data_IF_444794509547
#
_entry.id   IF_444794509547
#
_cell.length_a   1.000
_cell.length_b   1.000
_cell.length_c   1.000
_cell.angle_alpha   90.00
_cell.angle_beta   90.00
_cell.angle_gamma   90.00
#
_symmetry.space_group_name_H-M   'P 1'
#
loop_
_entity.id
_entity.type
_entity.pdbx_description
1 polymer ?
#
# COMPACT_ATOMS: atom_id res chain seq x y z
N UNK A 1 0.52 -0.29 3.34
CA UNK A 1 1.94 -1.13 3.01
C UNK A 1 2.71 -1.15 4.24
N UNK A 2 3.02 -2.07 4.74
CA UNK A 2 3.35 -2.17 6.33
C UNK A 2 4.65 -1.80 6.73
N UNK A 3 4.45 -1.21 7.79
CA UNK A 3 5.54 0.01 8.01
C UNK A 3 5.47 1.18 7.82
N UNK A 4 4.59 1.65 7.06
CA UNK A 4 4.65 2.98 6.13
C UNK A 4 3.48 3.65 5.83
N UNK A 5 2.49 2.95 5.36
CA UNK A 5 1.24 3.43 5.22
C UNK A 5 0.53 2.84 6.33
N UNK A 6 0.20 3.57 7.60
CA UNK A 6 -0.71 3.56 8.47
C UNK A 6 -2.13 4.13 8.46
N UNK A 7 -2.38 4.51 9.37
CA UNK A 7 -3.78 5.29 9.29
C UNK A 7 -3.40 6.76 9.28
N UNK A 8 -2.44 7.25 9.96
CA UNK A 8 -2.18 8.47 9.72
C UNK A 8 -1.40 9.28 8.26
N UNK A 9 -0.95 8.28 7.64
CA UNK A 9 -0.41 8.29 6.57
C UNK A 9 -1.41 8.06 5.71
N UNK A 10 -2.65 7.26 5.70
CA UNK A 10 -4.02 7.19 4.78
C UNK A 10 -4.37 8.27 4.97
N UNK A 11 -5.02 8.76 5.89
CA UNK A 11 -5.42 10.15 6.20
C UNK A 11 -4.81 11.37 5.42
N UNK A 12 -3.49 11.61 5.26
CA UNK A 12 -2.90 12.84 4.79
C UNK A 12 -3.13 12.79 3.81
N UNK A 13 -2.15 11.46 2.72
CA UNK A 13 -2.61 11.01 1.60
C UNK A 13 -4.10 11.08 0.76
N UNK A 14 -4.94 10.95 1.58
CA UNK A 14 -6.27 11.13 1.03
C UNK A 14 -7.33 12.71 1.11
N UNK A 15 -6.40 13.38 1.79
CA UNK A 15 -6.97 14.66 2.26
C UNK A 15 -7.77 15.26 1.29
N UNK A 16 -6.57 15.28 -0.24
CA UNK A 16 -7.26 15.62 -1.67
C UNK A 16 -7.56 14.71 -2.39
N UNK A 17 -8.65 15.12 -3.06
CA UNK A 17 -9.32 14.13 -4.42
C UNK A 17 -8.36 13.34 -5.09
N UNK A 18 -8.61 11.77 -4.96
CA UNK A 18 -7.30 10.98 -6.01
C UNK A 18 -7.70 9.80 -5.61
N UNK A 19 -7.79 9.42 -4.43
CA UNK A 19 -8.01 7.68 -3.99
C UNK A 19 -9.49 7.67 -3.87
N UNK A 20 -9.81 6.55 -4.88
CA UNK A 20 -10.90 5.63 -4.34
C UNK A 20 -11.34 4.54 -3.26
N UNK A 21 -10.19 4.00 -2.86
CA UNK A 21 -9.95 3.66 -1.52
C UNK A 21 -8.74 3.25 -1.43
N UNK A 22 -8.45 2.57 0.06
CA UNK A 22 -7.05 2.41 0.52
C UNK A 22 -7.04 1.23 1.38
N UNK A 23 -6.41 0.54 1.51
CA UNK A 23 -5.69 -0.81 2.10
C UNK A 23 -5.08 -0.46 3.31
N UNK A 24 -5.64 -1.32 4.44
CA UNK A 24 -4.72 -1.24 5.70
C UNK A 24 -3.41 -1.72 5.58
N UNK A 25 -2.65 -1.70 6.54
CA UNK A 25 -1.30 -2.54 6.85
C UNK A 25 -2.14 -4.18 7.16
N UNK A 26 -1.54 -5.33 6.94
CA UNK A 26 -1.71 -6.69 6.59
C UNK A 26 -1.98 -6.96 8.65
N UNK A 27 -3.21 -7.55 8.80
CA UNK A 27 -3.26 -8.47 10.10
C UNK A 27 -2.68 -9.79 9.57
N UNK A 28 -1.61 -10.17 10.73
CA UNK A 28 -0.61 -11.42 10.55
C UNK A 28 -1.79 -12.67 11.15
N UNK A 29 -2.42 -13.18 10.60
CA UNK A 29 -2.66 -14.40 10.73
C UNK A 29 -1.86 -15.77 10.97
N UNK A 30 -1.64 -16.49 11.80
CA UNK A 30 -0.73 -17.50 12.02
C UNK A 30 -1.98 -19.06 11.60
N UNK A 31 -2.94 -19.26 12.86
CA UNK A 31 -2.90 -20.29 13.28
C UNK A 31 -4.41 -20.24 14.16
N UNK A 32 -4.87 -18.98 14.99
CA UNK A 32 -5.31 -18.54 16.09
C UNK A 32 -6.44 -17.44 15.78
N UNK A 33 -7.66 -17.26 16.16
CA UNK A 33 -8.37 -16.35 16.22
C UNK A 33 -7.83 -14.91 17.19
N UNK A 34 -7.47 -13.95 16.53
CA UNK A 34 -6.55 -12.63 17.23
C UNK A 34 -7.72 -11.78 17.72
N UNK A 35 -7.61 -11.19 19.02
CA UNK A 35 -7.79 -10.03 20.01
C UNK A 35 -8.34 -9.28 18.93
N UNK A 36 -9.41 -8.51 19.00
CA UNK A 36 -10.26 -7.09 18.68
C UNK A 36 -9.07 -5.77 18.53
N UNK A 37 -8.47 -5.98 19.15
CA UNK A 37 -7.24 -4.64 19.64
C UNK A 37 -6.07 -4.61 18.36
N UNK A 38 -5.85 -6.11 18.11
CA UNK A 38 -4.75 -6.43 16.71
C UNK A 38 -5.45 -5.33 15.76
N UNK A 39 -6.88 -5.52 15.28
CA UNK A 39 -7.43 -5.22 14.13
C UNK A 39 -7.29 -3.83 14.27
N UNK A 40 -7.84 -3.34 16.00
CA UNK A 40 -7.90 -1.45 15.81
C UNK A 40 -6.60 -1.43 15.90
N UNK A 41 -5.19 -1.52 16.09
CA UNK A 41 -4.22 -1.41 16.17
C UNK A 41 -3.91 -1.04 14.31
N UNK A 42 -4.60 -1.55 13.52
CA UNK A 42 -4.17 -1.94 11.98
C UNK A 42 -5.38 -0.78 11.29
N UNK A 43 -6.38 -0.79 12.05
CA UNK A 43 -7.38 -0.25 11.08
C UNK A 43 -8.20 0.72 12.61
N UNK A 44 -7.36 1.82 13.19
CA UNK A 44 -8.78 2.32 13.79
C UNK A 44 -9.71 3.16 13.39
N UNK A 45 -9.99 3.25 12.33
CA UNK A 45 -11.14 3.48 11.25
C UNK A 45 -12.21 2.46 11.79
N UNK A 46 -12.30 1.05 12.49
CA UNK A 46 -12.99 0.49 13.02
C UNK A 46 -13.59 0.92 14.44
N UNK A 47 -13.03 1.58 14.91
CA UNK A 47 -13.15 2.88 16.45
C UNK A 47 -14.61 3.43 16.44
N UNK A 48 -14.71 4.22 14.64
CA UNK A 48 -15.37 5.24 14.65
C UNK A 48 -17.13 4.79 13.48
N UNK A 49 -17.23 3.55 13.50
CA UNK A 49 -17.72 2.99 12.55
C UNK A 49 -19.12 2.60 13.53
N UNK A 50 -20.16 3.02 13.08
CA UNK A 50 -21.33 1.44 12.67
C UNK A 50 -21.79 1.53 11.44
N UNK A 51 -21.50 2.48 10.91
CA UNK A 51 -22.44 2.73 9.37
C UNK A 51 -20.97 3.18 7.85
N UNK A 52 -19.90 3.22 8.25
CA UNK A 52 -18.59 3.20 7.08
C UNK A 52 -17.32 3.38 7.32
N UNK A 53 -16.85 2.16 7.13
CA UNK A 53 -15.37 2.11 7.45
C UNK A 53 -14.47 2.58 6.14
N UNK A 54 -14.52 4.31 6.46
CA UNK A 54 -13.26 5.54 5.59
C UNK A 54 -12.41 5.90 7.04
N UNK A 55 -11.26 6.54 6.09
CA UNK A 55 -10.16 7.92 6.39
C UNK A 55 -11.36 8.70 7.15
N UNK A 56 -10.45 9.75 8.16
CA UNK A 56 -11.53 10.78 8.17
C UNK A 56 -12.22 11.90 7.02
N UNK A 57 -10.96 11.77 5.89
CA UNK A 57 -11.68 12.42 4.23
C UNK A 57 -13.32 11.45 4.06
N UNK A 58 -13.13 10.64 4.48
CA UNK A 58 -14.40 9.50 3.50
C UNK A 58 -13.88 8.74 2.46
N UNK A 59 -12.74 7.94 2.56
CA UNK A 59 -12.21 7.85 1.70
C UNK A 59 -12.44 5.86 2.02
N UNK A 60 -13.02 5.23 1.55
CA UNK A 60 -13.09 4.01 1.78
C UNK A 60 -11.80 3.18 2.34
N UNK A 61 -11.62 2.04 3.20
CA UNK A 61 -10.71 1.32 4.01
C UNK A 61 -10.99 0.23 3.58
N UNK A 62 -10.35 -0.76 3.05
CA UNK A 62 -10.22 -1.81 3.04
C UNK A 62 -8.96 -2.70 4.19
N UNK A 63 -9.89 -3.69 5.14
CA UNK A 63 -8.88 -4.39 5.88
C UNK A 63 -8.13 -5.81 5.00
N UNK A 64 -6.78 -5.70 5.02
CA UNK A 64 -5.84 -6.75 4.77
C UNK A 64 -5.56 -7.65 5.82
N UNK A 65 -6.14 -8.79 5.65
CA UNK A 65 -5.56 -10.36 6.32
C UNK A 65 -4.26 -10.58 5.74
N UNK A 66 -3.22 -11.42 6.32
CA UNK A 66 -2.16 -11.97 5.46
C UNK A 66 -2.27 -13.36 6.42
N UNK A 67 -2.12 -14.26 5.94
CA UNK A 67 -2.27 -15.99 6.12
C UNK A 67 -2.14 -16.77 5.79
N UNK A 68 -2.05 -18.29 6.23
CA UNK A 68 -1.88 -19.52 5.12
C UNK A 68 -3.04 -20.57 5.55
N UNK A 69 -3.50 -20.61 7.05
CA UNK A 69 -4.33 -21.47 7.48
C UNK A 69 -5.92 -21.17 7.37
N UNK A 70 -6.44 -21.46 6.51
CA UNK A 70 -7.73 -21.69 5.99
C UNK A 70 -8.98 -20.90 7.33
N UNK A 71 -8.70 -22.30 8.24
CA UNK A 71 -10.19 -21.96 9.09
C UNK A 71 -9.49 -20.69 10.48
N UNK A 72 -8.21 -20.44 10.45
CA UNK A 72 -7.56 -19.23 11.45
C UNK A 72 -8.01 -17.68 10.06
N UNK A 73 -8.06 -17.98 8.85
CA UNK A 73 -8.11 -16.65 8.02
C UNK A 73 -9.64 -16.73 8.13
N UNK A 74 -10.78 -17.89 8.21
CA UNK A 74 -12.31 -17.64 8.14
C UNK A 74 -12.68 -16.92 9.71
N UNK A 75 -11.64 -17.63 11.07
CA UNK A 75 -11.79 -16.87 12.00
C UNK A 75 -11.70 -15.58 12.58
N UNK A 76 -10.41 -14.62 11.91
CA UNK A 76 -10.46 -13.57 11.85
C UNK A 76 -11.03 -13.11 10.75
N UNK A 77 -11.41 -13.19 9.92
CA UNK A 77 -12.58 -12.66 8.87
C UNK A 77 -13.84 -12.45 9.90
N UNK A 78 -14.35 -13.83 10.29
CA UNK A 78 -15.88 -13.33 11.49
C UNK A 78 -15.50 -11.86 12.14
N UNK A 79 -14.03 -12.14 12.69
CA UNK A 79 -14.05 -11.31 13.85
C UNK A 79 -14.07 -9.76 13.57
N UNK A 80 -12.99 -9.20 11.81
CA UNK A 80 -13.15 -8.20 11.53
C UNK A 80 -14.48 -7.43 11.02
N UNK A 81 -15.59 -8.73 10.65
CA UNK A 81 -17.14 -8.04 10.27
C UNK A 81 -17.42 -8.34 11.32
N UNK A 82 -17.47 -8.49 12.42
CA UNK A 82 -18.08 -8.52 13.65
C UNK A 82 -17.52 -6.69 14.28
N UNK A 83 -16.53 -6.45 14.20
CA UNK A 83 -15.88 -5.00 13.98
C UNK A 83 -16.00 -4.11 13.07
N UNK A 84 -16.98 -4.34 12.49
CA UNK A 84 -17.28 -3.29 11.80
C UNK A 84 -16.78 -2.83 9.93
N UNK A 85 -15.83 -4.30 9.94
CA UNK A 85 -15.34 -3.99 8.60
C UNK A 85 -16.20 -4.40 7.45
N UNK A 86 -16.23 -3.41 6.56
CA UNK A 86 -16.63 -3.37 5.30
C UNK A 86 -16.46 -3.60 4.20
N UNK A 87 -15.16 -4.15 3.91
CA UNK A 87 -14.31 -5.17 3.08
C UNK A 87 -12.91 -5.56 3.27
N UNK A 88 -12.82 -6.56 2.86
CA UNK A 88 -11.46 -7.59 3.30
C UNK A 88 -10.93 -7.43 2.32
N UNK A 89 -9.49 -7.94 2.45
CA UNK A 89 -8.46 -7.83 1.63
C UNK A 89 -6.97 -9.06 1.95
N UNK A 90 -6.94 -10.09 0.77
CA UNK A 90 -5.92 -11.48 1.40
C UNK A 90 -4.70 -11.03 0.21
N UNK A 91 -3.77 -11.05 1.26
CA UNK A 91 -2.63 -11.08 0.99
C UNK A 91 -1.67 -11.95 0.24
N UNK A 92 -1.59 -12.46 -1.00
CA UNK A 92 -0.64 -13.14 -1.42
C UNK A 92 0.64 -12.66 -1.99
N UNK A 93 0.89 -11.36 -1.66
CA UNK A 93 1.63 -10.07 -2.94
C UNK A 93 3.05 -10.54 -1.51
N UNK A 94 3.34 -10.07 -0.18
CA UNK A 94 4.70 -9.96 0.22
C UNK A 94 5.67 -11.21 0.70
N UNK A 95 6.75 -10.67 0.24
CA UNK A 95 8.04 -11.09 0.13
C UNK A 95 9.04 -11.26 1.25
N UNK A 96 8.45 -11.05 2.59
CA UNK A 96 9.19 -10.43 3.41
C UNK A 96 9.40 -12.39 4.10
N UNK A 97 10.94 -12.00 4.35
CA UNK A 97 11.28 -13.54 4.67
C UNK A 97 10.73 -14.86 5.58
N UNK A 98 10.79 -13.66 7.07
CA UNK A 98 9.85 -14.08 8.10
C UNK A 98 8.15 -14.57 7.73
N UNK A 99 7.62 -13.42 7.19
CA UNK A 99 6.35 -13.94 6.39
C UNK A 99 6.45 -15.61 6.06
N UNK A 100 7.02 -15.53 4.80
CA UNK A 100 7.66 -16.67 4.25
C UNK A 100 7.77 -17.66 4.24
N UNK A 101 8.57 -17.88 5.78
CA UNK A 101 9.16 -18.96 5.71
C UNK A 101 8.28 -19.21 7.53
N UNK A 102 6.88 -18.57 7.52
CA UNK A 102 5.84 -19.13 8.30
C UNK A 102 4.70 -19.85 7.65
N UNK A 103 5.23 -19.68 6.25
CA UNK A 103 4.07 -20.14 4.88
C UNK A 103 2.88 -19.23 4.69
N UNK A 104 3.16 -17.66 4.86
CA UNK A 104 1.95 -16.99 4.32
C UNK A 104 2.69 -16.03 3.36
N UNK A 105 1.74 -14.89 2.66
CA UNK A 105 2.05 -14.00 1.79
C UNK A 105 1.94 -14.93 0.43
N UNK A 106 3.88 -14.34 -0.09
CA UNK A 106 3.57 -14.94 -1.43
C UNK A 106 3.68 -16.46 -1.44
N UNK A 107 4.53 -17.32 -0.67
CA UNK A 107 4.51 -18.24 -0.50
C UNK A 107 3.46 -19.47 -0.90
N UNK A 108 2.14 -18.54 -0.91
CA UNK A 108 0.75 -19.62 -1.08
C UNK A 108 1.01 -19.65 -3.09
N UNK A 109 1.73 -18.30 -3.68
CA UNK A 109 1.73 -18.17 -4.96
C UNK A 109 2.40 -19.79 -5.49
N UNK A 110 3.21 -20.31 -4.79
CA UNK A 110 3.33 -22.23 -5.42
C UNK A 110 2.97 -23.13 -5.40
N UNK A 111 1.29 -22.70 -5.18
CA UNK A 111 0.25 -24.24 -4.95
C UNK A 111 -0.99 -23.05 -5.17
N UNK A 112 -1.83 -23.09 -6.46
CA UNK A 112 -3.27 -22.49 -6.86
C UNK A 112 -3.86 -22.98 -5.89
N UNK A 113 -4.44 -24.01 -5.39
CA UNK A 113 -5.25 -24.51 -4.57
C UNK A 113 -4.84 -24.04 -2.89
N UNK A 114 -3.72 -23.69 -2.61
CA UNK A 114 -3.49 -23.29 -1.31
C UNK A 114 -4.24 -21.57 -1.44
N UNK A 115 -3.98 -20.68 -2.57
CA UNK A 115 -4.81 -19.75 -2.93
C UNK A 115 -6.15 -19.70 -3.20
N UNK A 116 -6.87 -20.62 -3.48
CA UNK A 116 -7.63 -20.86 -3.65
C UNK A 116 -8.89 -20.97 -2.44
N UNK A 117 -8.31 -21.86 -1.53
CA UNK A 117 -8.81 -22.59 -0.27
C UNK A 117 -8.78 -21.22 0.82
N UNK A 118 -7.65 -20.55 0.57
CA UNK A 118 -7.76 -19.31 2.06
C UNK A 118 -8.94 -18.09 1.35
N UNK A 119 -8.87 -18.29 -0.23
CA UNK A 119 -9.94 -17.19 -0.14
C UNK A 119 -11.39 -17.67 0.14
N UNK A 120 -11.62 -19.19 -0.06
CA UNK A 120 -12.93 -19.70 -0.22
C UNK A 120 -13.17 -19.45 1.11
N UNK A 121 -12.46 -19.91 2.07
CA UNK A 121 -12.49 -19.89 3.51
C UNK A 121 -12.74 -19.00 4.16
N UNK A 122 -12.14 -17.62 3.68
CA UNK A 122 -13.08 -15.81 4.42
C UNK A 122 -14.22 -15.67 3.48
N UNK A 123 -14.25 -16.13 2.13
CA UNK A 123 -15.45 -15.53 1.61
C UNK A 123 -16.46 -16.39 2.19
N UNK A 124 -16.42 -18.00 2.54
CA UNK A 124 -17.84 -18.80 2.95
C UNK A 124 -18.06 -18.21 4.33
N UNK A 125 -17.02 -17.66 5.20
CA UNK A 125 -17.13 -17.06 6.41
C UNK A 125 -17.67 -15.91 6.48
N UNK A 126 -17.92 -14.96 5.85
CA UNK A 126 -18.47 -13.26 5.91
C UNK A 126 -20.04 -13.76 4.75
N UNK A 127 -19.51 -14.46 4.04
CA UNK A 127 -20.78 -14.83 2.69
C UNK A 127 -20.79 -13.26 2.33
N UNK A 128 -21.85 -13.12 1.67
CA UNK A 128 -22.86 -11.30 1.35
C UNK A 128 -22.49 -10.58 1.63
N UNK A 129 -22.12 -10.50 2.94
CA UNK A 129 -21.92 -9.44 3.90
C UNK A 129 -21.19 -8.24 3.54
N UNK A 130 -19.97 -8.40 3.07
CA UNK A 130 -19.47 -7.70 2.49
C UNK A 130 -18.27 -8.16 1.22
N UNK A 131 -17.24 -7.85 0.58
CA UNK A 131 -16.55 -7.90 -0.26
C UNK A 131 -15.75 -8.85 0.02
N UNK A 132 -14.83 -9.54 -0.39
CA UNK A 132 -13.53 -10.49 -0.57
C UNK A 132 -12.97 -10.00 -1.81
N UNK A 133 -11.67 -9.55 -1.66
CA UNK A 133 -10.48 -8.90 -2.59
C UNK A 133 -9.10 -10.17 -2.56
N UNK A 134 -8.50 -10.31 -3.31
CA UNK A 134 -7.22 -10.76 -3.36
C UNK A 134 -6.47 -9.87 -4.27
N UNK A 135 -5.23 -9.85 -3.53
CA UNK A 135 -4.02 -8.92 -4.09
C UNK A 135 -2.94 -9.56 -3.82
N UNK A 136 -2.57 -9.96 -5.27
CA UNK A 136 -0.90 -11.30 -5.73
C UNK A 136 -0.09 -10.78 -6.15
N UNK A 137 1.18 -11.34 -6.60
CA UNK A 137 2.00 -11.68 -7.30
C UNK A 137 2.04 -11.71 -8.68
N UNK A 138 3.17 -11.81 -9.42
CA UNK A 138 2.63 -12.81 -11.01
C UNK A 138 3.45 -14.41 -10.64
N UNK A 139 3.85 -14.56 -9.10
CA UNK A 139 4.08 -15.75 -8.90
C UNK A 139 5.17 -15.74 -7.69
N UNK A 140 5.63 -17.01 -7.08
CA UNK A 140 6.68 -16.93 -6.44
C UNK A 140 8.39 -17.27 -6.77
N UNK A 141 8.76 -17.88 -7.95
CA UNK A 141 10.26 -18.09 -8.18
C UNK A 141 10.36 -17.26 -9.77
N UNK A 142 8.77 -17.89 -10.32
CA UNK A 142 8.82 -17.59 -11.64
C UNK A 142 7.18 -17.05 -12.20
N UNK A 143 6.72 -16.74 -13.43
CA UNK A 143 5.08 -16.83 -14.05
C UNK A 143 4.58 -17.82 -14.15
N UNK A 144 4.99 -18.86 -14.12
CA UNK A 144 4.11 -20.41 -14.62
C UNK A 144 3.31 -20.59 -14.11
N UNK A 145 3.04 -19.83 -12.63
CA UNK A 145 1.26 -20.11 -11.73
C UNK A 145 0.91 -18.86 -11.89
N UNK A 146 1.36 -17.88 -12.64
CA UNK A 146 0.56 -16.57 -12.49
C UNK A 146 -0.93 -16.20 -12.76
N UNK A 147 -1.49 -17.00 -13.94
CA UNK A 147 -2.64 -17.57 -14.19
C UNK A 147 -3.66 -18.96 -13.79
N UNK A 148 -2.82 -19.74 -13.44
CA UNK A 148 -3.74 -20.16 -12.21
C UNK A 148 -3.87 -20.22 -11.14
N UNK A 149 -3.17 -18.97 -10.63
CA UNK A 149 -3.20 -18.46 -8.92
C UNK A 149 -4.40 -17.49 -9.37
N UNK A 150 -4.00 -16.75 -10.04
CA UNK A 150 -5.15 -15.91 -10.20
C UNK A 150 -6.97 -16.44 -10.32
N UNK A 151 -7.09 -17.25 -11.36
CA UNK A 151 -8.18 -17.94 -11.57
C UNK A 151 -8.20 -18.89 -10.48
N UNK A 152 -7.62 -19.52 -9.60
CA UNK A 152 -7.73 -19.80 -8.24
C UNK A 152 -8.40 -19.28 -6.90
N UNK A 153 -7.98 -17.68 -6.93
CA UNK A 153 -8.47 -16.58 -6.20
C UNK A 153 -10.02 -16.53 -6.64
N UNK A 154 -10.39 -15.87 -8.21
CA UNK A 154 -11.68 -16.21 -8.36
C UNK A 154 -12.80 -17.13 -7.96
N UNK A 155 -12.03 -18.12 -8.18
CA UNK A 155 -13.02 -19.66 -7.88
C UNK A 155 -13.09 -20.04 -6.30
N UNK A 156 -12.38 -18.91 -5.37
CA UNK A 156 -12.37 -19.10 -3.92
C UNK A 156 -13.32 -17.85 -3.73
N UNK A 157 -14.20 -17.12 -4.59
CA UNK A 157 -14.93 -15.90 -4.54
C UNK A 157 -14.44 -15.19 -4.13
N UNK A 158 -13.17 -14.77 -4.75
CA UNK A 158 -12.93 -12.97 -4.78
C UNK A 158 -13.21 -12.23 -5.93
N UNK A 159 -13.89 -11.03 -5.51
CA UNK A 159 -14.97 -10.73 -6.39
C UNK A 159 -14.01 -8.92 -7.01
N UNK A 160 -12.34 -9.10 -6.88
CA UNK A 160 -11.51 -8.66 -7.22
C UNK A 160 -10.54 -8.76 -7.42
N UNK A 161 -9.76 -9.07 -8.14
CA UNK A 161 -8.13 -8.96 -7.96
C UNK A 161 -6.91 -8.08 -8.70
N UNK A 162 -6.08 -7.66 -7.43
CA UNK A 162 -5.03 -6.37 -7.73
C UNK A 162 -3.50 -7.83 -8.03
N UNK A 163 -3.00 -7.21 -9.15
CA UNK A 163 -1.95 -7.71 -9.43
C UNK A 163 -0.62 -7.04 -9.59
N UNK A 164 0.59 -7.35 -8.75
CA UNK A 164 1.70 -6.64 -8.61
C UNK A 164 2.57 -7.71 -10.28
N UNK A 165 2.48 -6.58 -11.08
CA UNK A 165 3.35 -7.31 -12.26
C UNK A 165 4.87 -7.69 -11.75
N UNK A 166 5.02 -8.55 -11.22
CA UNK A 166 6.39 -9.15 -10.38
C UNK A 166 6.21 -10.43 -9.84
N UNK A 167 7.11 -11.25 -10.03
CA UNK A 167 7.59 -12.43 -9.01
C UNK A 167 7.45 -12.31 -7.34
N UNK A 168 7.60 -12.79 -6.51
CA UNK A 168 8.63 -12.43 -5.44
C UNK A 168 9.92 -12.45 -5.82
N UNK A 169 10.44 -13.14 -6.09
CA UNK A 169 12.06 -13.28 -6.58
C UNK A 169 11.94 -11.80 -7.52
N UNK A 170 11.72 -11.56 -7.97
CA UNK A 170 12.06 -9.78 -8.73
C UNK A 170 11.82 -9.17 -7.79
N UNK A 171 11.40 -9.29 -6.37
CA UNK A 171 11.19 -7.68 -5.46
C UNK A 171 10.50 -7.08 -5.71
N UNK A 172 11.50 -5.63 -5.72
CA UNK A 172 10.64 -4.65 -6.64
C UNK A 172 11.94 -4.17 -7.99
N UNK A 173 12.57 -4.58 -8.33
CA UNK A 173 13.21 -4.75 -9.43
C UNK A 173 12.88 -4.13 -10.52
N UNK A 174 12.47 -3.04 -11.33
CA UNK A 174 11.97 -2.36 -12.48
C UNK A 174 12.52 -3.66 -13.63
N UNK A 175 11.26 -3.88 -14.73
CA UNK A 175 10.44 -3.37 -14.77
C UNK A 175 8.94 -4.08 -13.88
N UNK A 176 7.86 -3.61 -13.88
CA UNK A 176 6.36 -4.46 -13.57
C UNK A 176 6.32 -4.67 -14.88
N UNK A 177 5.99 -6.21 -14.93
CA UNK A 177 5.35 -6.55 -16.48
C UNK A 177 3.98 -6.55 -16.71
N UNK A 178 3.60 -5.24 -17.00
CA UNK A 178 2.61 -4.88 -17.20
C UNK A 178 1.39 -5.60 -18.46
N UNK A 179 1.84 -6.59 -19.33
CA UNK A 179 1.37 -7.06 -19.92
C UNK A 179 0.80 -8.31 -19.57
N UNK A 180 2.01 -8.95 -18.52
CA UNK A 180 1.06 -9.94 -17.44
C UNK A 180 0.00 -10.04 -17.07
N UNK A 181 -0.26 -9.12 -16.25
CA UNK A 181 -1.94 -8.19 -15.87
C UNK A 181 -2.72 -7.96 -17.06
N UNK A 182 -2.51 -7.93 -17.80
CA UNK A 182 -3.30 -7.99 -19.04
C UNK A 182 -4.17 -9.40 -19.41
N UNK A 183 -2.89 -10.60 -19.41
CA UNK A 183 -3.67 -11.84 -19.93
C UNK A 183 -4.18 -12.02 -18.61
N UNK A 184 -3.77 -12.12 -17.05
CA UNK A 184 -4.63 -12.13 -16.21
C UNK A 184 -5.78 -11.54 -16.51
N UNK A 185 -6.04 -10.45 -16.52
CA UNK A 185 -7.38 -9.69 -16.72
C UNK A 185 -7.99 -10.27 -18.17
N UNK A 186 -7.92 -11.19 -19.10
CA UNK A 186 -8.92 -11.68 -19.96
C UNK A 186 -9.21 -12.82 -19.48
N UNK A 187 -8.46 -13.24 -18.75
CA UNK A 187 -9.06 -15.09 -18.14
C UNK A 187 -9.71 -15.24 -16.74
N UNK A 188 -10.22 -13.77 -16.36
CA UNK A 188 -10.93 -13.67 -15.06
C UNK A 188 -12.32 -12.68 -15.59
N UNK A 189 -13.67 -12.68 -14.95
CA UNK A 189 -14.55 -12.21 -15.43
C UNK A 189 -14.53 -11.09 -14.15
N UNK A 190 -14.08 -11.11 -12.96
CA UNK A 190 -13.70 -10.30 -12.04
C UNK A 190 -12.69 -9.34 -12.41
N UNK A 191 -13.36 -8.03 -12.17
CA UNK A 191 -12.19 -6.47 -12.20
C UNK A 191 -10.81 -7.01 -11.68
N UNK A 192 -9.72 -6.61 -12.44
CA UNK A 192 -8.55 -6.71 -12.02
C UNK A 192 -7.77 -5.32 -12.20
N UNK A 193 -6.97 -4.98 -11.31
CA UNK A 193 -6.38 -3.76 -10.95
C UNK A 193 -5.01 -3.91 -11.20
N UNK A 194 -4.21 -3.01 -12.15
CA UNK A 194 -2.63 -2.89 -11.97
C UNK A 194 -2.21 -2.58 -11.18
N UNK A 195 -1.03 -2.96 -10.51
CA UNK A 195 -0.13 -2.75 -10.06
C UNK A 195 1.56 -2.84 -10.42
N UNK A 196 1.88 -2.19 -9.43
CA UNK A 196 3.34 -2.26 -9.49
C UNK A 196 4.27 -0.86 -10.55
N UNK A 197 5.43 0.03 -10.11
CA UNK A 197 6.19 1.07 -11.18
C UNK A 197 5.12 2.22 -11.20
N UNK A 198 4.23 2.53 -11.22
CA UNK A 198 3.42 3.78 -11.33
C UNK A 198 3.98 4.72 -10.78
N UNK A 199 5.06 5.44 -11.32
CA UNK A 199 5.27 6.92 -10.03
C UNK A 199 5.07 8.10 -11.15
N UNK A 200 4.45 8.10 -11.94
CA UNK A 200 4.27 9.37 -12.74
C UNK A 200 2.44 9.20 -13.26
N UNK A 201 2.24 10.52 -14.00
CA UNK A 201 0.64 9.93 -14.96
C UNK A 201 0.69 9.48 -16.22
N UNK A 202 2.63 9.44 -16.87
CA UNK A 202 2.86 8.98 -18.05
C UNK A 202 2.93 6.76 -17.66
N UNK A 203 3.65 6.85 -16.54
CA UNK A 203 3.31 5.39 -16.11
C UNK A 203 1.98 4.86 -15.77
N UNK A 204 0.85 6.19 -15.09
CA UNK A 204 -0.48 5.24 -15.16
C UNK A 204 -1.60 5.17 -16.26
N UNK A 205 -0.81 5.56 -17.78
CA UNK A 205 -1.08 5.63 -19.14
C UNK A 205 -0.63 4.16 -19.37
N UNK A 206 0.60 4.09 -19.17
CA UNK A 206 1.41 3.38 -19.31
C UNK A 206 0.99 1.84 -19.11
N UNK A 207 0.92 1.85 -17.56
CA UNK A 207 0.22 0.91 -17.16
C UNK A 207 -0.90 0.05 -17.68
N UNK A 208 -2.07 1.18 -17.88
CA UNK A 208 -3.72 0.72 -18.37
C UNK A 208 -3.61 0.12 -19.37
N UNK A 209 -2.51 0.90 -20.81
CA UNK A 209 -2.78 0.79 -21.86
C UNK A 209 -2.49 -0.87 -21.96
N UNK A 210 -1.32 -0.90 -21.39
CA UNK A 210 -0.23 -2.42 -21.57
C UNK A 210 -1.28 -3.48 -20.75
N UNK A 211 -2.08 -3.20 -19.67
CA UNK A 211 -2.69 -4.24 -18.64
C UNK A 211 -4.05 -4.34 -19.41
N UNK A 212 -4.80 -3.28 -20.20
CA UNK A 212 -5.87 -3.33 -20.42
C UNK A 212 -6.80 -2.79 -19.00
N UNK A 213 -6.31 -2.74 -17.87
CA UNK A 213 -7.12 -2.53 -16.71
C UNK A 213 -7.41 -1.37 -16.73
N UNK A 214 -8.76 -0.64 -16.18
CA UNK A 214 -9.15 0.66 -15.90
C UNK A 214 -8.69 0.94 -14.47
N UNK A 215 -8.80 0.10 -13.66
CA UNK A 215 -8.07 0.86 -11.89
C UNK A 215 -6.57 0.21 -12.30
N UNK A 216 -5.86 0.89 -11.36
CA UNK A 216 -4.77 0.99 -10.88
C UNK A 216 -4.10 1.02 -9.43
N UNK A 217 -3.37 0.86 -8.76
CA UNK A 217 -2.85 0.67 -7.08
C UNK A 217 -1.56 0.82 -6.92
N UNK A 218 -1.77 2.08 -6.35
CA UNK A 218 -0.27 2.81 -6.26
C UNK A 218 0.58 2.14 -5.07
N UNK A 219 1.52 2.63 -4.78
CA UNK A 219 2.59 2.12 -3.25
C UNK A 219 3.80 3.47 -2.98
N UNK A 220 4.42 3.24 -3.51
CA UNK A 220 5.45 3.83 -3.60
C UNK A 220 6.09 4.79 -3.81
N UNK A 221 4.86 4.63 -5.17
CA UNK A 221 4.55 6.36 -6.08
C UNK A 221 3.86 7.48 -5.64
N UNK A 222 2.55 7.71 -4.69
CA UNK A 222 2.08 7.94 -3.86
C UNK A 222 2.90 8.60 -2.78
N UNK A 223 3.89 7.52 -2.45
CA UNK A 223 5.12 8.14 -0.81
C UNK A 223 5.85 9.28 -1.67
N UNK A 224 6.17 8.38 -2.68
CA UNK A 224 6.90 9.63 -3.44
C UNK A 224 6.81 10.96 -3.96
N UNK A 225 5.44 11.02 -4.27
CA UNK A 225 4.58 12.03 -4.60
C UNK A 225 3.24 11.46 -4.18
N UNK A 226 2.45 12.52 -2.72
CA UNK A 226 1.67 12.80 -2.25
C UNK A 226 0.43 13.37 -3.71
N UNK A 227 0.69 13.96 -4.94
CA UNK A 227 0.05 15.02 -5.28
C UNK A 227 -0.37 13.80 -6.67
N UNK A 228 0.77 12.77 -6.42
CA UNK A 228 0.59 11.66 -7.54
C UNK A 228 -0.88 11.46 -7.67
N UNK A 229 -1.86 10.95 -7.27
CA UNK A 229 -3.01 10.61 -6.86
C UNK A 229 -4.42 11.74 -7.61
N UNK A 230 -4.07 12.43 -6.70
CA UNK A 230 -4.67 14.08 -7.16
C UNK A 230 -4.36 14.42 -8.64
N UNK A 231 -3.33 14.15 -9.28
CA UNK A 231 -2.70 14.71 -10.72
C UNK A 231 -3.46 13.41 -11.52
N UNK A 232 -3.49 12.68 -11.54
CA UNK A 232 -4.14 11.48 -12.27
C UNK A 232 -5.57 11.51 -11.96
N UNK A 233 -6.33 11.91 -11.49
CA UNK A 233 -7.81 11.67 -10.98
C UNK A 233 -8.17 13.14 -11.66
N UNK A 234 -7.15 14.35 -11.45
CA UNK A 234 -7.94 16.12 -11.92
C UNK A 234 -7.27 15.44 -13.59
N UNK A 235 -6.72 14.84 -14.31
CA UNK A 235 -6.37 14.49 -15.33
C UNK A 235 -7.24 13.17 -16.25
N UNK A 236 -7.92 12.52 -15.61
CA UNK A 236 -9.02 12.01 -16.04
C UNK A 236 -10.21 12.85 -15.75
N UNK A 237 -10.36 13.78 -15.02
CA UNK A 237 -11.64 14.55 -15.10
C UNK A 237 -11.91 15.99 -16.02
N UNK A 238 -10.87 16.53 -16.32
CA UNK A 238 -10.42 17.83 -17.38
C UNK A 238 -9.57 17.67 -18.53
N UNK A 239 -8.62 16.59 -18.43
CA UNK A 239 -7.51 16.38 -19.58
C UNK A 239 -6.78 17.12 -19.30
N UNK A 240 -6.38 18.33 -18.14
CA UNK A 240 -5.81 18.92 -18.43
C UNK A 240 -4.69 18.50 -16.93
N UNK A 241 -3.24 19.25 -17.21
CA UNK A 241 -2.17 18.69 -16.35
C UNK A 241 -2.01 19.59 -15.64
N UNK A 242 -2.08 19.20 -13.98
CA UNK A 242 -1.77 19.65 -13.07
C UNK A 242 -0.37 19.75 -12.61
N UNK A 243 0.36 20.77 -12.33
CA UNK A 243 2.10 21.08 -11.61
C UNK A 243 2.66 20.04 -11.52
N UNK A 244 3.84 20.00 -10.99
CA UNK A 244 5.12 19.11 -10.33
C UNK A 244 4.57 19.54 -8.77
N UNK A 245 4.79 18.51 -7.89
CA UNK A 245 4.44 18.90 -6.57
C UNK A 245 5.67 19.54 -5.82
N UNK A 246 5.19 20.74 -5.42
CA UNK A 246 6.23 21.74 -4.91
C UNK A 246 6.99 20.99 -3.43
N UNK A 247 8.26 21.67 -3.52
CA UNK A 247 8.81 21.34 -2.07
C UNK A 247 8.13 21.46 -0.92
N UNK A 248 7.34 22.40 -0.84
CA UNK A 248 6.95 23.72 0.11
C UNK A 248 5.54 22.35 0.44
N UNK A 249 4.54 22.03 -0.44
CA UNK A 249 3.55 20.86 -0.45
C UNK A 249 4.22 19.72 -0.21
N UNK A 250 5.29 19.17 -0.20
CA UNK A 250 5.86 17.81 0.59
C UNK A 250 6.40 18.26 2.15
N UNK A 251 6.99 19.40 2.31
CA UNK A 251 7.43 19.55 3.42
C UNK A 251 6.52 20.01 4.46
N UNK A 252 5.27 20.36 4.17
CA UNK A 252 3.58 20.45 4.78
C UNK A 252 3.22 19.20 5.13
N UNK A 253 3.11 18.32 4.04
CA UNK A 253 2.76 16.93 4.23
C UNK A 253 3.71 16.65 5.28
N UNK A 254 4.78 16.58 5.65
CA UNK A 254 5.83 15.54 6.44
C UNK A 254 5.54 16.24 7.63
N UNK A 255 5.28 17.45 8.04
CA UNK A 255 5.18 18.33 9.33
C UNK A 255 3.68 18.39 9.77
N UNK A 256 2.32 17.91 8.88
CA UNK A 256 1.50 17.43 9.66
C UNK A 256 1.65 15.77 9.81
N UNK A 257 2.39 14.89 8.94
CA UNK A 257 2.56 14.06 9.68
C UNK A 257 3.31 13.66 10.86
N UNK A 258 4.09 14.49 11.38
CA UNK A 258 5.26 14.44 12.74
C UNK A 258 3.89 15.19 13.95
N UNK A 259 3.02 16.02 13.31
CA UNK A 259 2.08 16.65 14.45
C UNK A 259 1.22 15.43 14.64
N UNK A 260 0.32 14.66 13.89
CA UNK A 260 -0.16 13.37 14.37
C UNK A 260 0.49 12.45 15.03
N UNK A 261 1.96 12.13 14.77
CA UNK A 261 2.46 11.16 14.96
C UNK A 261 3.22 11.33 16.97
N UNK A 262 3.68 12.82 16.86
CA UNK A 262 3.76 12.88 18.36
C UNK A 262 2.31 12.98 19.27
N UNK A 263 1.32 12.57 18.80
CA UNK A 263 0.40 12.41 19.70
C UNK A 263 0.44 11.11 20.43
N UNK A 264 1.05 10.35 19.99
CA UNK A 264 1.28 8.96 19.99
C UNK A 264 2.64 8.00 19.92
N UNK A 265 3.54 8.73 19.76
CA UNK A 265 5.03 8.17 19.54
C UNK A 265 5.82 9.14 20.11
N UNK A 266 7.11 8.47 20.57
CA UNK A 266 8.22 9.62 21.23
C UNK A 266 9.14 10.06 19.44
N UNK A 267 9.59 11.41 19.89
CA UNK A 267 9.94 12.17 19.27
C UNK A 267 11.17 11.34 18.32
N UNK A 268 11.79 10.63 18.81
CA UNK A 268 12.96 10.06 18.28
C UNK A 268 12.23 8.84 17.08
N UNK A 269 11.17 8.30 17.13
CA UNK A 269 10.53 7.30 16.41
C UNK A 269 9.42 8.75 15.69
N UNK A 270 9.27 9.54 15.35
CA UNK A 270 8.78 10.36 14.76
C UNK A 270 9.54 11.00 13.39
N UNK A 271 10.86 11.00 14.15
CA UNK A 271 12.09 11.61 13.16
C UNK A 271 11.97 10.46 12.48
N UNK A 272 12.36 9.18 13.00
CA UNK A 272 12.63 7.98 11.78
C UNK A 272 11.51 7.77 11.18
N UNK A 273 10.20 7.87 11.46
CA UNK A 273 9.51 7.85 10.17
C UNK A 273 9.53 8.93 8.84
N UNK A 274 9.57 10.40 9.75
CA UNK A 274 9.64 10.95 8.50
C UNK A 274 11.10 10.65 7.96
N UNK A 275 12.18 10.97 8.29
CA UNK A 275 13.12 10.56 7.10
C UNK A 275 13.04 9.05 6.45
N UNK A 276 12.21 8.09 7.11
CA UNK A 276 11.46 7.24 5.99
C UNK A 276 11.02 7.51 4.59
N UNK A 277 9.70 8.62 5.16
CA UNK A 277 9.10 8.80 4.06
C UNK A 277 9.82 9.73 3.43
N UNK A 278 10.82 11.04 3.53
CA UNK A 278 11.85 11.37 2.91
C UNK A 278 12.66 10.69 2.00
N UNK A 279 12.88 9.49 2.38
CA UNK A 279 13.75 8.63 1.48
C UNK A 279 13.14 8.34 0.55
N UNK A 280 11.62 7.74 0.78
CA UNK A 280 10.68 7.44 -0.51
C UNK A 280 10.62 9.11 -1.66
N UNK A 281 10.28 9.83 -1.01
CA UNK A 281 10.20 11.09 -1.52
C UNK A 281 11.45 11.31 -3.24
N UNK A 282 12.62 11.11 -2.11
CA UNK A 282 14.02 11.46 -2.94
C UNK A 282 13.76 10.60 -4.44
N UNK A 283 12.98 9.53 -4.00
CA UNK A 283 13.15 8.61 -5.34
C UNK A 283 12.60 8.70 -6.95
N UNK A 284 12.28 10.11 -7.17
CA UNK A 284 12.36 10.16 -8.39
C UNK A 284 12.48 12.13 -8.73
N UNK A 285 12.65 12.55 -7.48
CA UNK A 285 12.61 13.89 -7.82
C UNK A 285 13.69 14.62 -6.87
N UNK A 286 14.96 15.25 -8.18
CA UNK A 286 15.92 16.01 -7.56
C UNK A 286 16.02 16.86 -6.43
N UNK A 287 14.95 17.99 -6.17
CA UNK A 287 14.97 18.39 -4.93
C UNK A 287 15.23 17.81 -3.89
N UNK A 288 13.75 17.17 -3.62
CA UNK A 288 13.81 15.86 -2.57
C UNK A 288 15.38 15.18 -2.14
N UNK A 289 16.23 14.49 -2.86
CA UNK A 289 16.88 14.39 -2.91
C UNK A 289 18.21 15.15 -2.52
N UNK A 290 18.29 16.39 -2.84
CA UNK A 290 19.15 17.52 -2.48
C UNK A 290 18.96 17.28 -0.91
N UNK A 291 17.34 17.96 -0.59
CA UNK A 291 17.09 17.85 0.51
C UNK A 291 17.18 16.84 1.74
N UNK A 292 16.95 15.65 1.40
CA UNK A 292 17.26 14.73 2.09
C UNK A 292 18.50 13.97 2.31
N UNK A 293 19.65 14.92 1.77
CA UNK A 293 21.10 14.65 1.86
C UNK A 293 21.21 15.74 2.89
N UNK A 294 20.55 17.11 3.18
CA UNK A 294 21.08 18.07 3.88
C UNK A 294 20.44 17.57 5.22
N UNK A 295 18.98 16.65 5.17
CA UNK A 295 18.37 16.00 6.40
C UNK A 295 18.75 14.83 6.95
N UNK A 296 18.89 14.30 6.26
CA UNK A 296 19.64 12.89 6.92
C UNK A 296 19.97 12.73 8.31
N UNK A 297 20.81 14.25 8.32
CA UNK A 297 21.77 13.57 9.75
C UNK A 297 21.31 14.10 11.28
N UNK A 298 20.20 15.11 10.76
CA UNK A 298 19.62 15.37 11.88
C UNK A 298 18.59 14.77 12.67
N UNK A 299 18.99 15.17 14.04
CA UNK A 299 18.08 13.67 15.04
C UNK A 299 17.16 14.21 15.79
N UNK A 300 17.15 15.50 15.96
CA UNK A 300 16.11 16.60 16.36
C UNK A 300 15.35 16.26 16.22
N UNK A 301 13.92 16.04 16.64
CA UNK A 301 12.62 16.56 15.22
C UNK A 301 12.20 17.73 15.37
N UNK A 302 12.59 18.83 16.15
CA UNK A 302 12.04 20.12 15.81
C UNK A 302 13.40 20.94 15.09
N UNK A 303 14.39 20.42 15.07
CA UNK A 303 15.71 21.01 14.28
C UNK A 303 15.22 20.06 12.64
N UNK A 304 14.65 18.97 12.85
CA UNK A 304 14.24 18.20 11.58
C UNK A 304 12.96 19.17 10.84
N UNK A 305 11.96 19.33 11.52
CA UNK A 305 11.12 19.92 11.35
C UNK A 305 11.20 21.31 10.71
N UNK A 306 12.05 22.33 11.55
CA UNK A 306 12.87 23.29 10.50
C UNK A 306 13.56 24.01 9.58
N UNK A 307 14.20 22.54 9.39
CA UNK A 307 14.88 22.13 7.98
C UNK A 307 14.06 21.54 7.00
N UNK A 308 12.89 21.32 7.25
CA UNK A 308 11.54 20.71 6.36
C UNK A 308 11.13 22.28 5.29
N UNK A 309 11.03 23.17 6.49
CA UNK A 309 9.98 24.30 6.11
C UNK A 309 11.28 25.75 5.50
N UNK A 310 12.36 25.39 5.75
CA UNK A 310 13.59 26.37 5.36
C UNK A 310 13.45 26.21 3.76
N UNK A 311 13.90 28.07 3.13
CA UNK A 311 13.29 27.72 1.96
C UNK A 311 14.55 27.45 1.26
N UNK A 312 15.59 27.10 1.07
CA UNK A 312 17.29 26.50 1.17
C UNK A 312 17.30 25.90 1.60
N UNK A 313 17.82 24.65 0.44
CA UNK A 313 18.80 23.08 1.50
C UNK A 313 19.84 23.64 2.88
N UNK A 314 19.98 23.65 3.52
CA UNK A 314 21.65 24.44 3.87
C UNK A 314 22.66 23.63 3.40
N UNK A 315 23.44 24.38 3.13
CA UNK A 315 24.71 23.57 2.35
C UNK A 315 25.29 22.72 3.04
N UNK A 316 25.47 21.63 2.54
CA UNK A 316 26.29 20.43 2.98
C UNK A 316 27.74 20.90 3.83
N UNK A 317 27.89 20.88 5.08
CA UNK A 317 29.32 21.19 5.57
C UNK A 317 30.54 20.52 5.24
N UNK A 318 31.23 21.39 4.54
CA UNK A 318 32.32 20.91 3.65
C UNK A 318 33.19 19.87 4.84
N UNK A 319 33.04 18.63 4.41
CA UNK A 319 34.16 17.52 5.68
C UNK A 319 35.09 18.23 5.75
N UNK A 320 35.62 18.29 7.07
CA UNK A 320 36.98 19.04 7.44
C UNK A 320 38.13 18.15 7.03
N UNK A 321 38.97 18.27 6.31
CA UNK A 321 39.69 17.49 5.90
C UNK A 321 40.55 17.13 6.98
N UNK A 322 41.05 15.75 7.39
CA UNK A 322 41.96 15.74 8.45
C UNK A 322 43.30 16.83 8.37
N UNK A 323 43.85 17.18 9.75
CA UNK A 323 45.48 18.22 9.17
C UNK A 323 46.37 17.54 9.61
#
# INVERSE_FOLDING_TARGET
>A
MEGVIDAHTRDLLTRQPGFDWTVTEFVRVVDTRLPPRVFLKHCPELASAPQRLCTPSGVPVTLQLLGSHPAALAANARQALALGATSLDLNFGCPAKLVNRHDGGASLLRDPRRVRAAVAAVHDAVGDAIPVTAKIRLGFADRRLALACAMAAEQGGAQQLVVHGRTRNEGYRPPAHWEWIGRIRQRLSIPVVANGDIWTLEDYWKARTLSGCRDVMLGRGALADPWLAPRIRHWQLSGERLPDTTWESRATTLVDFAALQRSTLPAKVVTSLLKQWLNHMRARDPEAARRFESLKRITQLDELLDGLMAEQPAMPRAARLPA
#
